data_IF_723136931489
#
_entry.id   IF_723136931489
#
_cell.length_a   1.000
_cell.length_b   1.000
_cell.length_c   1.000
_cell.angle_alpha   90.00
_cell.angle_beta   90.00
_cell.angle_gamma   90.00
#
_symmetry.space_group_name_H-M   'P 1'
#
loop_
_entity.id
_entity.type
_entity.pdbx_description
1 polymer ?
#
# COMPACT_ATOMS: atom_id res chain seq x y z
N UNK A 1 3.35 1.00 -17.56
CA UNK A 1 3.18 2.02 -16.64
C UNK A 1 4.61 2.08 -15.89
N UNK A 2 5.75 2.26 -16.43
CA UNK A 2 7.23 2.34 -15.63
C UNK A 2 6.88 3.35 -14.61
N UNK A 3 7.20 2.61 -13.60
CA UNK A 3 7.01 3.39 -11.76
C UNK A 3 8.45 4.42 -12.07
N UNK A 4 9.08 4.02 -12.77
CA UNK A 4 10.49 5.07 -12.61
C UNK A 4 9.93 6.20 -13.59
N UNK A 5 9.98 6.06 -14.59
CA UNK A 5 9.50 7.56 -15.28
C UNK A 5 8.41 7.93 -14.46
N UNK A 6 7.63 7.41 -13.64
CA UNK A 6 5.93 7.74 -12.71
C UNK A 6 6.76 8.51 -11.72
N UNK A 7 7.73 8.26 -11.13
CA UNK A 7 8.75 8.54 -9.99
C UNK A 7 9.38 9.99 -10.29
N UNK A 8 10.11 9.83 -11.53
CA UNK A 8 10.78 10.74 -11.98
C UNK A 8 10.17 11.90 -12.46
N UNK A 9 9.16 11.92 -12.97
CA UNK A 9 7.85 12.93 -13.35
C UNK A 9 7.35 13.88 -12.15
N UNK A 10 6.95 12.75 -11.11
CA UNK A 10 6.39 13.28 -9.85
C UNK A 10 7.57 13.88 -8.83
N UNK A 11 8.83 13.82 -9.17
CA UNK A 11 10.08 14.50 -8.86
C UNK A 11 10.58 15.67 -8.69
N UNK A 12 10.37 16.10 -10.26
CA UNK A 12 10.46 17.08 -11.63
C UNK A 12 9.81 18.63 -11.10
N UNK A 13 9.07 18.62 -10.22
CA UNK A 13 8.28 19.95 -9.96
C UNK A 13 9.20 20.54 -8.49
N UNK A 14 10.14 19.54 -7.72
CA UNK A 14 10.34 19.96 -6.58
C UNK A 14 11.59 19.86 -6.90
N UNK A 15 12.78 19.26 -7.84
CA UNK A 15 13.73 19.20 -7.54
C UNK A 15 14.87 19.06 -8.84
N UNK A 16 15.63 19.69 -9.45
CA UNK A 16 16.32 19.75 -10.54
C UNK A 16 17.45 18.70 -10.47
N UNK A 17 17.68 18.40 -9.22
CA UNK A 17 18.78 16.73 -8.82
C UNK A 17 18.67 15.91 -9.10
N UNK A 18 19.14 15.39 -11.05
CA UNK A 18 18.63 14.34 -11.28
C UNK A 18 19.42 13.25 -10.85
N UNK A 19 20.54 13.61 -10.43
CA UNK A 19 21.23 12.11 -9.30
C UNK A 19 20.67 12.37 -8.10
N UNK A 20 20.44 12.62 -7.60
CA UNK A 20 19.27 12.36 -6.34
C UNK A 20 17.94 11.92 -6.28
N UNK A 21 17.04 12.46 -7.39
CA UNK A 21 16.02 11.90 -8.00
C UNK A 21 16.51 10.15 -8.41
N UNK A 22 17.48 9.52 -8.98
CA UNK A 22 17.78 8.39 -9.31
C UNK A 22 18.45 7.70 -8.40
N UNK A 23 19.16 8.53 -7.55
CA UNK A 23 19.21 7.78 -6.15
C UNK A 23 17.96 6.97 -5.30
N UNK A 24 17.32 8.25 -4.77
CA UNK A 24 16.10 8.02 -4.31
C UNK A 24 15.33 6.47 -4.94
N UNK A 25 14.53 6.59 -6.34
CA UNK A 25 14.29 5.69 -6.87
C UNK A 25 15.02 4.16 -7.13
N UNK A 26 16.21 4.58 -7.10
CA UNK A 26 17.17 3.11 -6.61
C UNK A 26 17.04 2.89 -5.14
N UNK A 27 17.01 3.53 -4.30
CA UNK A 27 16.19 3.03 -3.39
C UNK A 27 15.02 2.12 -3.46
N UNK A 28 14.16 3.09 -3.89
CA UNK A 28 12.42 2.46 -3.74
C UNK A 28 12.24 0.75 -4.25
N UNK A 29 13.36 1.10 -5.77
CA UNK A 29 13.29 -0.36 -6.58
C UNK A 29 14.12 -1.14 -5.83
N UNK A 30 14.93 -0.90 -4.82
CA UNK A 30 15.56 -2.22 -4.39
C UNK A 30 15.03 -2.96 -3.29
N UNK A 31 14.51 -1.24 -2.51
CA UNK A 31 14.12 -2.17 -1.45
C UNK A 31 12.56 -3.07 -1.36
N UNK A 32 11.85 -2.60 -2.84
CA UNK A 32 10.81 -3.29 -3.30
C UNK A 32 11.13 -4.45 -4.13
N UNK A 33 12.46 -4.79 -4.26
CA UNK A 33 13.26 -6.18 -5.05
C UNK A 33 13.74 -7.23 -3.88
N UNK A 34 13.52 -6.82 -2.46
CA UNK A 34 14.12 -7.52 -1.11
C UNK A 34 13.28 -8.83 -1.77
N UNK A 35 14.49 -10.21 -1.63
CA UNK A 35 14.10 -11.57 -1.93
C UNK A 35 13.22 -12.07 -1.18
N UNK A 36 12.46 -11.53 0.06
CA UNK A 36 11.51 -12.10 1.13
C UNK A 36 10.45 -11.14 0.51
N UNK A 37 10.02 -10.01 -0.28
CA UNK A 37 8.65 -9.85 -0.79
C UNK A 37 7.92 -10.45 -1.88
N UNK A 38 7.22 -10.89 -1.36
CA UNK A 38 6.48 -11.36 -2.97
C UNK A 38 5.30 -10.65 -2.91
N UNK A 39 4.51 -9.99 -1.97
CA UNK A 39 3.46 -9.29 -2.46
C UNK A 39 3.38 -8.11 -2.13
N UNK A 40 4.26 -7.34 -1.43
CA UNK A 40 4.94 -6.32 -0.94
C UNK A 40 6.15 -5.64 -1.82
N UNK A 41 6.12 -5.70 -3.01
CA UNK A 41 6.78 -5.76 -4.15
C UNK A 41 6.07 -4.57 -4.92
N UNK A 42 7.04 -4.13 -6.44
CA UNK A 42 6.78 -3.26 -7.09
C UNK A 42 5.69 -3.43 -8.04
N UNK A 43 5.20 -4.90 -8.35
CA UNK A 43 3.89 -5.04 -8.66
C UNK A 43 2.51 -4.27 -7.62
N UNK A 44 2.88 -4.53 -7.12
CA UNK A 44 1.97 -3.69 -5.75
C UNK A 44 1.38 -2.55 -5.65
N UNK A 45 2.81 -1.60 -5.73
CA UNK A 45 2.54 -0.33 -6.26
C UNK A 45 2.25 0.01 -7.86
N UNK A 46 2.20 -0.52 -8.89
CA UNK A 46 1.68 -0.55 -9.81
C UNK A 46 0.26 -0.93 -9.60
N UNK A 47 -0.31 -1.72 -8.78
CA UNK A 47 -1.56 -2.22 -8.63
C UNK A 47 -2.37 -0.94 -8.14
N UNK A 48 -1.96 -0.40 -7.17
CA UNK A 48 -2.30 0.63 -6.68
C UNK A 48 -2.43 1.91 -7.64
N UNK A 49 -1.73 2.39 -8.01
CA UNK A 49 -1.56 3.51 -9.33
C UNK A 49 -3.05 2.98 -9.78
N UNK A 50 -2.84 1.51 -10.71
CA UNK A 50 -3.99 1.27 -11.47
C UNK A 50 -5.23 1.71 -10.96
N UNK A 51 -5.25 1.41 -9.90
CA UNK A 51 -6.27 1.08 -9.35
C UNK A 51 -7.07 2.99 -9.07
N UNK A 52 -6.46 3.81 -8.35
CA UNK A 52 -6.09 5.23 -8.36
C UNK A 52 -6.76 5.76 -10.01
N UNK A 53 -6.31 5.49 -10.81
CA UNK A 53 -6.33 5.93 -12.46
C UNK A 53 -8.07 5.90 -12.41
N UNK A 54 -9.01 5.43 -12.59
CA UNK A 54 -10.46 6.08 -12.06
C UNK A 54 -11.32 6.34 -11.56
N UNK A 55 -10.43 6.96 -10.60
CA UNK A 55 -10.62 7.93 -9.52
C UNK A 55 -9.87 9.09 -9.44
N UNK A 56 -8.99 8.91 -10.45
CA UNK A 56 -8.05 10.56 -9.91
C UNK A 56 -8.34 11.92 -10.00
N UNK A 57 -9.47 11.84 -10.64
CA UNK A 57 -10.11 13.11 -10.97
C UNK A 57 -10.76 13.73 -9.11
N UNK A 58 -11.16 12.42 -8.76
CA UNK A 58 -11.59 12.94 -7.15
C UNK A 58 -10.41 12.60 -6.07
N UNK A 59 -9.47 12.67 -6.47
CA UNK A 59 -8.22 12.65 -5.47
C UNK A 59 -7.83 14.54 -6.16
N UNK A 60 -8.05 14.51 -4.61
CA UNK A 60 -7.46 16.25 -4.42
C UNK A 60 -6.37 16.78 -4.81
N UNK A 61 -5.25 15.57 -4.21
CA UNK A 61 -3.76 16.10 -4.13
C UNK A 61 -3.12 14.97 -4.68
N UNK A 62 -3.24 14.54 -5.92
CA UNK A 62 -2.76 12.96 -6.17
C UNK A 62 -0.90 13.23 -5.75
N UNK A 63 -0.47 14.38 -5.89
CA UNK A 63 0.82 14.25 -5.42
C UNK A 63 1.14 13.67 -4.29
N UNK A 64 0.69 14.02 -3.18
CA UNK A 64 0.62 13.57 -1.91
C UNK A 64 0.41 12.42 -2.05
N UNK A 65 -0.91 11.57 -2.43
CA UNK A 65 -1.34 10.21 -2.73
C UNK A 65 0.18 9.04 -3.73
N UNK A 66 0.73 9.83 -4.27
CA UNK A 66 1.80 9.19 -5.53
C UNK A 66 2.96 9.25 -4.35
N UNK A 67 3.24 10.04 -3.60
CA UNK A 67 4.31 9.69 -2.49
C UNK A 67 4.26 8.82 -1.53
N UNK A 68 3.25 8.94 -1.16
CA UNK A 68 2.31 7.86 -0.03
C UNK A 68 2.48 6.84 -0.92
N UNK A 69 2.39 6.32 -1.65
CA UNK A 69 2.08 4.90 -2.43
C UNK A 69 3.68 4.63 -1.97
N UNK A 70 4.88 5.15 -3.40
CA UNK A 70 5.75 4.41 -3.27
C UNK A 70 6.75 4.80 -1.72
N UNK A 71 6.53 5.14 -0.87
CA UNK A 71 6.86 5.17 0.38
C UNK A 71 6.07 4.08 1.58
N UNK A 72 4.86 3.80 1.23
CA UNK A 72 3.98 2.93 2.57
C UNK A 72 4.76 2.07 3.35
N UNK A 73 5.29 1.27 2.19
CA UNK A 73 5.84 0.38 2.56
C UNK A 73 7.37 -0.07 2.32
N UNK A 74 8.18 0.83 2.40
CA UNK A 74 9.28 0.82 1.80
C UNK A 74 10.31 0.62 2.41
N UNK A 75 10.16 0.17 4.19
CA UNK A 75 10.24 -0.42 5.01
C UNK A 75 9.21 -1.70 5.26
N UNK A 76 10.05 -2.35 4.72
CA UNK A 76 8.92 -4.21 5.32
C UNK A 76 9.34 -5.10 6.13
N UNK A 77 9.22 -5.41 6.98
CA UNK A 77 9.41 -7.18 7.68
C UNK A 77 8.37 -7.66 8.11
N UNK A 78 7.65 -8.97 7.58
CA UNK A 78 6.44 -9.12 7.95
C UNK A 78 6.54 -9.51 9.54
N UNK A 79 7.49 -9.48 10.42
CA UNK A 79 7.29 -9.77 11.90
C UNK A 79 7.35 -8.47 12.57
N UNK A 80 7.26 -7.48 11.71
CA UNK A 80 7.41 -6.24 12.42
C UNK A 80 6.15 -5.28 12.60
N UNK A 81 6.07 -4.54 13.87
CA UNK A 81 5.00 -3.94 14.10
C UNK A 81 5.39 -2.11 14.12
N UNK A 82 6.91 -2.13 13.43
CA UNK A 82 6.88 -0.55 12.92
C UNK A 82 7.47 0.12 11.37
N UNK A 83 6.40 -0.97 10.68
CA UNK A 83 7.08 -1.01 9.02
C UNK A 83 6.31 0.86 9.12
N UNK A 84 5.34 0.68 9.22
CA UNK A 84 4.56 2.26 8.95
C UNK A 84 5.39 2.99 9.75
N UNK A 85 5.59 3.23 11.17
CA UNK A 85 6.11 4.62 11.43
C UNK A 85 8.06 4.32 10.68
N UNK A 86 8.44 3.41 10.18
CA UNK A 86 9.43 3.49 9.83
C UNK A 86 9.76 4.23 8.43
N UNK A 87 8.71 3.39 7.35
CA UNK A 87 8.58 4.08 6.37
C UNK A 87 8.24 5.59 6.16
N UNK A 88 7.29 6.27 6.76
CA UNK A 88 7.02 7.72 7.17
C UNK A 88 8.13 8.41 7.63
N UNK A 89 9.17 7.82 8.48
CA UNK A 89 10.51 8.16 8.66
C UNK A 89 11.62 8.38 7.69
N UNK A 90 11.27 7.61 6.68
CA UNK A 90 12.20 7.19 5.48
C UNK A 90 11.67 8.36 4.71
N UNK A 91 10.61 8.59 4.44
CA UNK A 91 9.86 9.07 3.21
C UNK A 91 10.40 10.76 3.73
N UNK A 92 9.60 11.34 5.30
CA UNK A 92 10.15 12.15 5.95
C UNK A 92 11.30 13.14 5.50
N UNK A 93 12.34 11.90 5.41
CA UNK A 93 13.80 12.18 5.30
C UNK A 93 14.29 12.54 3.54
N UNK A 94 13.64 11.61 2.79
CA UNK A 94 13.56 11.41 1.56
C UNK A 94 13.26 13.09 0.80
N UNK A 95 11.65 13.04 1.46
CA UNK A 95 11.37 14.29 0.68
C UNK A 95 11.57 15.74 1.00
N UNK A 96 11.82 15.82 1.80
CA UNK A 96 13.26 16.98 2.81
C UNK A 96 14.27 17.18 1.61
N UNK A 97 15.06 15.96 1.40
CA UNK A 97 16.14 16.13 0.26
C UNK A 97 15.50 16.65 -1.10
N UNK A 98 14.61 16.54 -1.77
CA UNK A 98 13.86 16.59 -2.67
C UNK A 98 12.91 18.16 -2.33
N UNK A 99 13.25 19.42 -1.36
CA UNK A 99 12.84 20.18 -1.40
C UNK A 99 11.95 20.51 -1.09
N UNK A 100 10.97 19.40 -0.45
CA UNK A 100 8.66 19.36 -0.82
C UNK A 100 8.99 20.57 0.31
N UNK A 101 7.50 21.07 -0.02
CA UNK A 101 7.12 21.84 1.31
C UNK A 101 6.89 20.67 2.27
N UNK A 102 7.12 21.36 3.90
CA UNK A 102 6.63 20.92 4.88
C UNK A 102 5.09 19.96 5.20
N UNK A 103 3.88 21.00 4.36
CA UNK A 103 3.04 20.60 4.56
C UNK A 103 2.61 19.22 3.70
N UNK A 104 3.38 18.90 2.90
CA UNK A 104 3.14 17.60 2.38
C UNK A 104 4.15 16.63 2.43
N UNK A 105 5.13 16.51 3.21
CA UNK A 105 5.87 15.86 3.75
C UNK A 105 4.86 15.54 5.20
N UNK A 106 4.17 16.10 5.60
CA UNK A 106 3.26 16.00 6.85
C UNK A 106 2.24 15.33 6.46
N UNK A 107 1.82 15.41 5.76
CA UNK A 107 0.71 14.54 4.78
C UNK A 107 0.55 13.42 4.17
N UNK A 108 2.38 13.21 3.61
CA UNK A 108 3.15 12.58 2.91
C UNK A 108 3.21 11.09 4.40
N UNK A 109 3.49 11.56 5.20
CA UNK A 109 3.54 10.83 6.57
C UNK A 109 2.64 10.48 7.28
N UNK A 110 1.26 10.98 7.40
CA UNK A 110 0.10 10.51 8.25
C UNK A 110 -0.33 10.00 7.61
N UNK A 111 -0.40 9.83 5.97
CA UNK A 111 -1.10 9.02 5.04
C UNK A 111 -0.31 7.26 5.31
N UNK A 112 0.62 7.37 5.12
CA UNK A 112 1.50 6.52 5.51
C UNK A 112 0.99 5.24 6.87
N UNK A 113 1.10 6.23 7.91
CA UNK A 113 1.12 6.23 9.17
C UNK A 113 -0.38 4.95 9.70
N UNK A 114 -1.10 5.66 8.75
CA UNK A 114 -2.72 5.20 8.89
C UNK A 114 -2.82 3.82 7.95
N UNK A 115 -2.24 3.65 6.91
CA UNK A 115 -2.37 2.24 6.44
C UNK A 115 -2.00 0.91 7.81
N UNK A 116 -1.36 0.95 8.66
CA UNK A 116 -1.07 0.45 9.87
C UNK A 116 -2.38 -0.55 9.83
N UNK A 117 -3.85 0.29 10.56
CA UNK A 117 -4.84 -0.19 10.42
C UNK A 117 -6.09 -0.50 9.57
N UNK A 118 -5.83 0.50 8.71
CA UNK A 118 -6.91 0.95 7.52
C UNK A 118 -8.25 1.33 8.07
N UNK A 119 -8.11 2.50 8.92
CA UNK A 119 -9.34 2.69 9.51
C UNK A 119 -9.89 3.83 8.57
N UNK A 120 -11.48 4.24 8.92
CA UNK A 120 -11.46 5.44 7.98
C UNK A 120 -11.42 6.67 8.57
N UNK A 121 -10.34 7.50 7.74
CA UNK A 121 -9.57 8.65 7.54
C UNK A 121 -10.96 10.16 7.27
N UNK A 122 -10.49 11.28 8.46
CA UNK A 122 -11.67 12.08 7.87
C UNK A 122 -11.11 12.67 6.38
N UNK A 123 -9.58 12.58 5.86
CA UNK A 123 -9.41 12.98 4.74
C UNK A 123 -9.72 12.27 3.63
N UNK A 124 -10.20 12.40 2.57
CA UNK A 124 -10.64 11.50 1.63
C UNK A 124 -9.72 10.86 0.59
N UNK A 125 -8.78 11.54 0.38
CA UNK A 125 -7.46 11.28 -0.37
C UNK A 125 -6.73 10.00 0.62
N UNK A 126 -6.57 10.31 1.87
CA UNK A 126 -6.54 8.81 2.40
C UNK A 126 -7.17 7.73 2.24
N UNK A 127 -8.78 8.17 2.13
CA UNK A 127 -9.55 6.86 1.98
C UNK A 127 -9.23 6.27 0.78
N UNK A 128 -8.83 7.14 -0.52
CA UNK A 128 -8.62 6.97 -1.81
C UNK A 128 -7.28 5.77 -1.46
N UNK A 129 -6.36 5.96 -0.95
CA UNK A 129 -4.83 5.55 -0.54
C UNK A 129 -5.24 4.40 0.00
N UNK A 130 -6.31 4.11 0.74
CA UNK A 130 -6.43 2.28 1.64
C UNK A 130 -6.80 1.68 1.25
N UNK A 131 -7.55 2.30 -0.10
CA UNK A 131 -9.01 1.29 -0.72
C UNK A 131 -7.83 -0.03 -1.88
N UNK A 132 -7.61 1.35 -2.24
CA UNK A 132 -6.00 1.06 -4.00
C UNK A 132 -5.12 0.04 -3.18
N UNK A 133 -4.65 -0.29 -1.89
CA UNK A 133 -3.82 -0.71 -1.11
C UNK A 133 -4.74 -1.85 -0.93
N UNK A 134 -6.18 -2.22 -0.33
CA UNK A 134 -6.98 -3.40 -0.20
C UNK A 134 -7.09 -3.91 -1.51
N UNK A 135 -7.27 -3.20 -2.51
CA UNK A 135 -8.09 -3.46 -3.81
C UNK A 135 -7.94 -5.28 -3.93
N UNK A 136 -6.56 -5.68 -3.83
CA UNK A 136 -6.74 -7.14 -4.14
C UNK A 136 -7.70 -7.99 -3.42
N UNK A 137 -7.84 -7.39 -2.05
CA UNK A 137 -9.28 -8.30 -1.79
C UNK A 137 -10.13 -8.24 -2.21
N UNK A 138 -11.10 -7.54 -3.09
CA UNK A 138 -11.91 -7.34 -3.91
C UNK A 138 -11.64 -8.10 -5.16
N UNK A 139 -10.77 -8.57 -5.73
CA UNK A 139 -9.87 -8.95 -7.43
C UNK A 139 -10.74 -10.53 -7.39
N UNK A 140 -11.31 -11.00 -8.57
CA UNK A 140 -11.31 -12.32 -9.05
C UNK A 140 -10.25 -13.15 -8.35
N UNK A 141 -11.27 -14.16 -7.73
CA UNK A 141 -10.54 -15.28 -7.12
C UNK A 141 -9.60 -16.21 -7.32
N UNK A 142 -8.90 -16.06 -8.80
CA UNK A 142 -7.70 -16.65 -8.85
C UNK A 142 -6.77 -15.31 -8.44
N UNK A 143 -6.55 -14.26 -9.02
CA UNK A 143 -5.89 -13.33 -8.42
C UNK A 143 -5.84 -13.09 -7.22
N UNK A 144 -6.60 -13.33 -6.23
CA UNK A 144 -7.17 -13.27 -5.00
C UNK A 144 -6.09 -14.39 -4.40
N UNK A 145 -6.51 -15.70 -4.81
CA UNK A 145 -5.40 -17.08 -4.47
C UNK A 145 -4.54 -16.67 -4.66
N UNK A 146 -3.79 -16.39 -5.56
CA UNK A 146 -2.31 -15.84 -5.85
C UNK A 146 -1.59 -14.86 -4.83
N UNK A 147 -2.60 -13.61 -4.33
CA UNK A 147 -2.23 -13.38 -3.41
C UNK A 147 -1.89 -14.04 -1.94
N UNK A 148 -3.08 -14.76 -1.48
CA UNK A 148 -3.02 -15.32 -0.41
C UNK A 148 -1.91 -16.55 -0.44
N UNK A 149 -0.98 -16.87 -1.70
CA UNK A 149 -0.02 -17.60 -1.48
C UNK A 149 1.46 -16.75 -1.10
N UNK A 150 1.04 -15.76 -2.11
CA UNK A 150 2.43 -14.57 -2.00
C UNK A 150 2.42 -14.14 -0.80
N UNK A 151 1.48 -13.98 0.47
CA UNK A 151 1.15 -13.60 1.83
C UNK A 151 2.02 -14.52 2.76
N UNK A 152 1.01 -16.36 2.03
CA UNK A 152 1.77 -16.89 2.47
C UNK A 152 3.28 -17.32 2.88
N UNK A 153 4.27 -17.19 1.78
CA UNK A 153 5.31 -16.91 1.55
C UNK A 153 6.43 -15.83 2.58
N UNK A 154 5.48 -14.66 2.39
CA UNK A 154 6.71 -13.73 3.26
C UNK A 154 6.71 -14.32 4.80
N UNK A 155 5.21 -14.80 5.29
CA UNK A 155 4.90 -15.05 6.46
C UNK A 155 5.53 -16.84 7.02
N UNK A 156 6.76 -17.37 5.97
CA UNK A 156 7.32 -18.71 5.72
C UNK A 156 7.62 -18.80 7.13
N UNK A 157 8.59 -17.74 8.08
CA UNK A 157 9.19 -17.77 9.45
C UNK A 157 7.97 -18.50 9.78
N UNK A 158 6.78 -18.38 9.98
CA UNK A 158 6.03 -19.16 10.42
C UNK A 158 5.39 -20.38 10.65
N UNK A 159 4.99 -21.31 11.47
CA UNK A 159 4.53 -22.61 10.67
C UNK A 159 3.08 -22.86 10.98
N UNK A 160 2.46 -23.34 10.50
CA UNK A 160 0.93 -23.70 9.68
C UNK A 160 -0.09 -23.37 11.23
N UNK A 161 0.47 -23.97 12.55
CA UNK A 161 0.02 -23.95 13.49
C UNK A 161 -0.06 -22.75 14.25
N UNK A 162 1.33 -21.73 13.28
CA UNK A 162 0.81 -20.41 14.06
C UNK A 162 0.46 -19.48 13.06
N UNK A 163 0.64 -19.58 12.03
CA UNK A 163 0.04 -18.39 10.56
C UNK A 163 -1.32 -18.60 10.43
N UNK A 164 -1.91 -19.61 10.66
CA UNK A 164 -3.16 -20.06 10.24
C UNK A 164 -4.08 -19.16 11.03
N UNK A 165 -4.26 -20.06 12.41
CA UNK A 165 -5.00 -18.94 13.70
C UNK A 165 -4.17 -17.28 13.62
N UNK A 166 -3.78 -16.48 13.04
CA UNK A 166 -3.13 -15.60 13.18
C UNK A 166 -3.83 -14.54 11.87
N UNK A 167 -3.48 -15.36 10.54
CA UNK A 167 -4.30 -15.00 9.30
C UNK A 167 -5.52 -14.68 9.50
N UNK A 168 -6.47 -16.00 10.56
CA UNK A 168 -7.99 -15.53 10.23
C UNK A 168 -8.36 -14.66 10.94
N UNK A 169 -7.53 -14.16 12.35
CA UNK A 169 -7.83 -13.11 12.92
C UNK A 169 -8.06 -12.08 12.43
N UNK A 170 -6.74 -11.55 11.23
CA UNK A 170 -6.43 -10.43 11.04
C UNK A 170 -8.34 -10.45 9.56
N UNK A 171 -8.26 -11.67 8.83
CA UNK A 171 -9.43 -11.93 8.04
C UNK A 171 -10.71 -11.61 8.60
N UNK A 172 -10.96 -12.42 9.96
CA UNK A 172 -12.27 -11.77 10.71
C UNK A 172 -12.13 -10.24 10.76
N UNK A 173 -11.22 -9.70 11.60
CA UNK A 173 -10.72 -8.17 11.70
C UNK A 173 -11.52 -7.68 10.60
N UNK A 174 -11.64 -7.42 9.58
CA UNK A 174 -11.91 -7.41 8.06
C UNK A 174 -13.46 -7.48 7.98
N UNK A 175 -13.96 -8.49 8.08
CA UNK A 175 -14.96 -8.79 7.83
C UNK A 175 -15.92 -8.15 9.32
N UNK A 176 -15.64 -7.64 10.40
CA UNK A 176 -16.28 -7.26 11.51
C UNK A 176 -16.37 -5.44 11.34
N UNK A 177 -15.76 -4.76 10.28
CA UNK A 177 -16.02 -3.80 9.71
C UNK A 177 -17.11 -3.48 9.23
N UNK A 178 -18.13 -2.30 9.32
CA UNK A 178 -19.29 -2.01 8.58
C UNK A 178 -19.05 -2.21 7.09
N UNK A 179 -17.31 -1.87 6.68
CA UNK A 179 -17.13 -1.85 5.35
C UNK A 179 -15.97 -1.92 5.05
N UNK A 180 -14.88 -3.02 4.45
CA UNK A 180 -13.58 -3.16 3.76
C UNK A 180 -12.83 -2.02 3.52
N UNK A 181 -13.78 -1.58 2.38
CA UNK A 181 -13.54 -0.27 1.31
C UNK A 181 -14.07 0.93 2.00
N UNK A 182 -13.78 2.44 1.99
CA UNK A 182 -13.95 3.61 2.55
C UNK A 182 -14.48 4.71 1.81
N UNK A 183 -14.03 4.36 0.34
CA UNK A 183 -15.01 5.50 -0.82
C UNK A 183 -15.95 4.61 -1.26
N UNK A 184 -16.97 4.81 -1.69
CA UNK A 184 -18.00 4.84 -2.23
C UNK A 184 -17.62 3.81 -4.01
N UNK A 185 -17.03 4.66 -4.37
CA UNK A 185 -16.78 3.88 -5.72
C UNK A 185 -16.12 2.31 -5.21
N UNK A 186 -15.38 2.13 -4.37
CA UNK A 186 -14.49 1.25 -4.40
C UNK A 186 -14.88 0.17 -3.27
N UNK A 187 -16.39 0.44 -2.81
CA UNK A 187 -17.22 -0.36 -1.91
C UNK A 187 -18.03 -0.85 -3.02
N UNK A 188 -18.54 -0.25 -4.06
CA UNK A 188 -19.42 -0.62 -5.20
C UNK A 188 -18.67 -1.67 -6.34
N UNK A 189 -16.98 -1.12 -6.03
CA UNK A 189 -16.55 -2.41 -7.02
C UNK A 189 -16.19 -3.84 -6.03
N UNK A 190 -15.89 -3.20 -5.45
CA UNK A 190 -14.97 -4.38 -4.36
C UNK A 190 -15.69 -5.24 -3.03
N UNK A 191 -16.73 -4.22 -2.50
CA UNK A 191 -16.62 -5.21 -1.21
C UNK A 191 -17.64 -6.34 -1.36
N UNK A 192 -18.35 -6.78 -1.90
CA UNK A 192 -18.92 -7.99 -1.82
C UNK A 192 -18.44 -8.95 -2.31
N UNK A 193 -17.28 -8.87 -3.39
CA UNK A 193 -16.33 -9.72 -3.67
C UNK A 193 -15.03 -9.93 -2.67
N UNK A 194 -14.79 -8.84 -1.85
CA UNK A 194 -13.77 -9.20 -0.84
C UNK A 194 -14.41 -9.67 0.32
N UNK A 195 -15.99 -9.58 0.79
CA UNK A 195 -16.14 -10.48 1.95
C UNK A 195 -16.24 -11.74 1.59
N UNK A 196 -16.83 -12.34 0.53
CA UNK A 196 -16.68 -13.80 -0.63
C UNK A 196 -15.49 -14.65 -0.18
N UNK A 197 -14.50 -13.71 -0.81
CA UNK A 197 -12.84 -13.96 -0.47
C UNK A 197 -12.25 -14.29 0.39
N UNK A 198 -13.05 -13.20 1.76
CA UNK A 198 -12.17 -13.67 3.22
C UNK A 198 -12.55 -14.55 3.46
N UNK A 199 -14.03 -14.57 3.28
CA UNK A 199 -14.94 -15.89 3.55
C UNK A 199 -14.45 -17.24 3.34
N UNK A 200 -14.17 -17.04 1.98
CA UNK A 200 -13.48 -18.64 1.65
C UNK A 200 -11.84 -18.76 2.17
N UNK A 201 -10.83 -17.97 2.37
CA UNK A 201 -9.94 -17.74 2.67
C UNK A 201 -9.88 -18.85 4.02
N UNK A 202 -11.10 -18.21 4.83
CA UNK A 202 -10.95 -18.55 6.38
C UNK A 202 -11.13 -19.57 6.24
N UNK A 203 -12.26 -20.40 5.60
CA UNK A 203 -12.50 -21.89 5.40
C UNK A 203 -11.68 -22.71 5.00
N UNK A 204 -10.58 -22.49 4.15
CA UNK A 204 -9.52 -23.00 3.53
C UNK A 204 -7.69 -22.81 4.55
N UNK A 205 -7.95 -22.16 5.18
CA UNK A 205 -7.07 -22.10 6.66
C UNK A 205 -7.12 -23.30 7.69
#
# INVERSE_FOLDING_TARGET
MNLKDQFEQLCLPFSEDSNLINTQWHEIEKRYSEKGRHYHNLLHLENMFKELEAVKNKVSNFTVVSFSIFYHDIVYNATSKSNEEKSALLAETRLAELTLNKDYITAVSAQILVTKFHQKSDDEDTNYLLDADLSILGKDFESYLAYTQMIRKEYSIYPDLLYKPGRKKVLKHFLELNSIFKTDYFKEKYEVRAKENISMEIQLL
#
